data_IF_646442508094
#
_entry.id   IF_646442508094
#
_cell.length_a   1.000
_cell.length_b   1.000
_cell.length_c   1.000
_cell.angle_alpha   90.00
_cell.angle_beta   90.00
_cell.angle_gamma   90.00
#
_symmetry.space_group_name_H-M   'P 1'
#
loop_
_entity.id
_entity.type
_entity.pdbx_description
1 polymer ?
#
# COMPACT_ATOMS: atom_id res chain seq x y z
N UNK A 1 37.11 -24.23 4.57
CA UNK A 1 36.75 -22.80 4.41
C UNK A 1 37.45 -21.90 5.44
N UNK A 2 38.36 -21.33 4.58
CA UNK A 2 39.19 -20.39 5.93
C UNK A 2 38.80 -19.48 6.64
N UNK A 3 38.95 -19.12 8.29
CA UNK A 3 38.91 -18.43 9.20
C UNK A 3 39.37 -17.14 8.67
N UNK A 4 40.12 -16.48 8.04
CA UNK A 4 40.75 -14.95 7.82
C UNK A 4 39.79 -14.73 6.63
N UNK A 5 39.30 -15.46 5.49
CA UNK A 5 38.29 -15.34 4.74
C UNK A 5 36.83 -14.92 5.38
N UNK A 6 36.78 -15.87 6.42
CA UNK A 6 35.20 -15.75 6.62
C UNK A 6 35.19 -14.06 7.86
N UNK A 7 36.17 -14.03 8.27
CA UNK A 7 36.32 -12.72 9.01
C UNK A 7 36.13 -11.75 8.60
N UNK A 8 37.15 -11.57 7.19
CA UNK A 8 37.32 -10.91 6.44
C UNK A 8 35.71 -10.22 5.29
N UNK A 9 34.79 -11.25 4.97
CA UNK A 9 33.66 -11.24 4.24
C UNK A 9 32.48 -10.63 5.44
N UNK A 10 32.80 -11.07 6.97
CA UNK A 10 31.49 -10.36 8.02
C UNK A 10 32.12 -9.01 8.31
N UNK A 11 33.65 -8.70 8.38
CA UNK A 11 33.87 -7.30 8.54
C UNK A 11 33.12 -6.29 7.55
N UNK A 12 33.54 -6.75 5.90
CA UNK A 12 33.08 -6.04 5.06
C UNK A 12 32.07 -5.92 4.37
N UNK A 13 30.70 -7.08 5.28
CA UNK A 13 29.19 -6.94 4.97
C UNK A 13 28.91 -6.04 6.28
N UNK A 14 29.55 -5.54 7.62
CA UNK A 14 29.07 -5.15 8.20
C UNK A 14 29.44 -3.57 8.31
N UNK A 15 30.89 -2.63 7.71
CA UNK A 15 31.00 -1.65 6.66
C UNK A 15 29.91 -1.51 5.86
N UNK A 16 29.11 -2.14 4.66
CA UNK A 16 28.25 -2.03 4.26
C UNK A 16 26.69 -1.39 4.97
N UNK A 17 26.69 -2.49 5.82
CA UNK A 17 25.30 -2.10 6.79
C UNK A 17 25.65 -1.00 7.38
N UNK A 18 26.62 -0.44 8.22
CA UNK A 18 27.28 0.61 8.76
C UNK A 18 26.94 1.63 7.64
N UNK A 19 27.39 1.91 6.36
CA UNK A 19 27.68 2.92 5.73
C UNK A 19 26.12 2.94 5.55
N UNK A 20 25.03 2.07 5.22
CA UNK A 20 23.71 2.44 4.75
C UNK A 20 22.90 3.09 5.92
N UNK A 21 23.06 2.72 7.30
CA UNK A 21 22.76 3.38 8.65
C UNK A 21 23.21 4.51 8.40
N UNK A 22 24.62 4.62 8.25
CA UNK A 22 24.84 6.58 8.85
C UNK A 22 24.44 7.29 7.26
N UNK A 23 23.92 6.67 6.32
CA UNK A 23 23.51 7.49 5.63
C UNK A 23 22.09 7.81 5.52
N UNK A 24 21.10 7.39 6.03
CA UNK A 24 20.08 7.24 6.68
C UNK A 24 19.81 8.04 7.85
N UNK A 25 20.71 8.26 8.49
CA UNK A 25 21.00 9.08 9.87
C UNK A 25 21.68 10.11 9.62
N UNK A 26 22.39 10.57 8.70
CA UNK A 26 22.87 11.60 7.80
C UNK A 26 21.94 12.28 7.41
N UNK A 27 20.69 11.67 6.45
CA UNK A 27 19.48 12.40 5.87
C UNK A 27 18.64 12.54 6.15
N UNK A 28 17.87 11.74 7.72
CA UNK A 28 17.33 12.40 9.18
C UNK A 28 17.61 13.53 9.65
N UNK A 29 19.08 13.51 9.58
CA UNK A 29 20.16 14.82 10.23
C UNK A 29 19.57 15.98 9.49
N UNK A 30 19.98 15.86 7.70
CA UNK A 30 19.97 16.37 7.20
C UNK A 30 18.56 17.43 6.76
N UNK A 31 17.53 16.49 7.24
CA UNK A 31 16.49 16.99 6.80
C UNK A 31 15.77 17.73 8.55
N UNK A 32 16.08 17.23 9.21
CA UNK A 32 16.04 17.54 10.76
C UNK A 32 16.52 19.38 10.59
N UNK A 33 17.72 19.51 10.38
CA UNK A 33 18.66 20.62 10.58
C UNK A 33 17.69 21.52 9.23
N UNK A 34 17.56 21.26 8.41
CA UNK A 34 16.92 22.06 6.91
C UNK A 34 15.65 22.74 7.53
N UNK A 35 14.22 21.80 8.67
CA UNK A 35 13.44 22.16 9.40
C UNK A 35 13.66 22.51 10.36
N UNK A 36 14.98 22.58 11.41
CA UNK A 36 15.16 23.60 12.08
C UNK A 36 15.96 24.58 11.61
N UNK A 37 16.13 25.15 10.85
CA UNK A 37 16.80 26.58 10.77
C UNK A 37 15.42 27.39 9.77
N UNK A 38 14.71 26.49 8.91
CA UNK A 38 13.79 27.00 8.29
C UNK A 38 12.61 27.23 9.72
N UNK A 39 12.16 26.87 10.98
CA UNK A 39 12.11 27.27 12.14
C UNK A 39 12.66 28.41 12.72
N UNK A 40 13.89 28.49 12.36
CA UNK A 40 14.51 29.73 13.20
C UNK A 40 14.65 30.68 12.53
N UNK A 41 14.79 31.10 11.27
CA UNK A 41 14.30 31.68 10.31
C UNK A 41 12.89 32.29 9.91
N UNK A 42 11.88 31.74 10.19
CA UNK A 42 10.74 32.02 9.92
C UNK A 42 10.30 33.20 10.95
N UNK A 43 9.83 34.06 10.50
CA UNK A 43 8.72 34.73 11.17
C UNK A 43 7.68 34.17 12.07
N UNK A 44 8.18 34.26 13.22
CA UNK A 44 7.03 33.23 14.21
C UNK A 44 5.73 34.62 14.37
N UNK A 45 4.38 34.45 13.89
CA UNK A 45 3.59 35.20 13.82
C UNK A 45 2.25 34.30 14.32
N UNK A 46 1.68 33.77 14.92
CA UNK A 46 0.86 32.98 15.77
C UNK A 46 -0.41 33.29 15.74
N UNK A 47 -1.44 33.66 15.29
CA UNK A 47 -2.82 33.68 15.45
C UNK A 47 -3.90 33.03 15.10
N UNK A 48 -4.62 33.05 16.09
CA UNK A 48 -5.93 32.26 16.09
C UNK A 48 -6.47 31.93 15.45
N UNK A 49 -6.57 32.33 14.09
CA UNK A 49 -7.27 31.94 12.69
C UNK A 49 -6.17 31.41 11.92
N UNK A 50 -5.21 31.71 11.92
CA UNK A 50 -3.86 30.71 11.58
C UNK A 50 -3.65 29.61 12.10
N UNK A 51 -4.41 29.37 13.30
CA UNK A 51 -4.27 27.59 13.94
C UNK A 51 -6.02 27.26 13.67
N UNK A 52 -6.56 27.70 13.34
CA UNK A 52 -8.04 27.03 13.09
C UNK A 52 -8.06 26.06 11.66
N UNK A 53 -8.74 24.93 11.21
CA UNK A 53 -8.87 24.39 10.19
C UNK A 53 -9.07 24.68 9.04
N UNK A 54 -8.64 24.87 7.68
CA UNK A 54 -8.77 25.44 6.69
C UNK A 54 -10.34 24.65 5.88
N UNK A 55 -11.10 25.61 5.74
CA UNK A 55 -12.68 25.34 5.79
C UNK A 55 -12.93 26.72 4.79
N UNK A 56 -11.86 26.58 3.76
CA UNK A 56 -12.53 27.70 2.74
C UNK A 56 -12.94 29.00 3.53
N UNK A 57 -12.29 29.20 4.76
CA UNK A 57 -13.15 30.52 4.94
C UNK A 57 -13.99 30.48 6.17
N UNK A 58 -14.80 29.66 6.25
CA UNK A 58 -16.28 29.17 7.47
C UNK A 58 -15.39 28.36 8.10
N UNK A 59 -15.85 28.75 9.60
CA UNK A 59 -15.78 27.92 10.80
C UNK A 59 -16.38 26.34 10.56
N UNK A 60 -14.82 25.49 10.52
CA UNK A 60 -15.53 24.32 10.56
C UNK A 60 -16.10 23.67 11.79
N UNK A 61 -17.55 22.88 10.83
CA UNK A 61 -18.94 22.75 11.52
C UNK A 61 -18.79 20.95 11.42
N UNK A 62 -19.48 20.36 12.52
CA UNK A 62 -19.31 19.09 12.60
C UNK A 62 -18.21 18.13 12.29
N UNK A 63 -18.55 16.67 12.68
CA UNK A 63 -17.69 15.56 13.00
C UNK A 63 -16.98 15.38 11.71
N UNK A 64 -15.41 15.07 12.27
CA UNK A 64 -14.66 14.57 10.99
C UNK A 64 -14.67 13.38 11.16
N UNK A 65 -15.64 12.54 11.94
CA UNK A 65 -15.64 10.92 11.76
C UNK A 65 -16.45 10.54 10.50
N UNK A 66 -16.57 10.46 9.56
CA UNK A 66 -16.55 10.42 8.07
C UNK A 66 -16.34 7.94 8.14
N UNK A 67 -17.40 7.48 7.69
CA UNK A 67 -17.24 6.53 7.10
C UNK A 67 -16.58 5.80 5.60
N UNK A 68 -15.30 5.80 5.87
CA UNK A 68 -14.42 5.72 5.03
C UNK A 68 -14.77 4.13 3.95
N UNK A 69 -14.61 4.59 2.88
CA UNK A 69 -14.82 3.36 2.04
C UNK A 69 -13.94 2.36 2.49
N UNK A 70 -14.89 1.02 2.11
CA UNK A 70 -13.78 -0.12 2.57
C UNK A 70 -13.03 -0.83 1.49
N UNK A 71 -13.06 -0.18 0.53
CA UNK A 71 -12.12 0.05 -0.83
C UNK A 71 -10.61 -0.26 -0.44
N UNK A 72 -10.24 1.08 0.18
CA UNK A 72 -9.32 1.77 1.01
C UNK A 72 -8.64 -0.25 1.51
N UNK A 73 -9.46 -0.61 2.29
CA UNK A 73 -9.16 -1.94 3.08
C UNK A 73 -8.54 -2.96 2.09
N UNK A 74 -9.63 -3.03 0.97
CA UNK A 74 -9.49 -4.19 0.12
C UNK A 74 -8.04 -4.13 -0.82
N UNK A 75 -7.98 -2.89 -0.98
CA UNK A 75 -6.63 -2.99 -1.91
C UNK A 75 -5.92 -2.97 -1.15
N UNK A 76 -5.45 -2.88 0.54
CA UNK A 76 -4.21 -2.93 1.38
C UNK A 76 -4.01 -4.17 1.67
N UNK A 77 -5.54 -5.26 2.10
CA UNK A 77 -5.30 -6.15 1.98
C UNK A 77 -4.68 -7.62 0.89
N UNK A 78 -4.82 -6.59 -0.49
CA UNK A 78 -4.32 -7.86 -1.51
C UNK A 78 -2.85 -7.01 -1.93
N UNK A 79 -2.79 -5.90 -1.13
CA UNK A 79 -1.02 -5.52 -1.54
C UNK A 79 -0.26 -6.07 -0.34
N UNK A 80 -0.77 -6.20 0.81
CA UNK A 80 -0.03 -7.52 2.33
C UNK A 80 -0.09 -8.79 1.23
N UNK A 81 -1.16 -9.55 0.85
CA UNK A 81 -1.06 -10.84 0.02
C UNK A 81 0.24 -10.70 -1.59
N UNK A 82 0.07 -9.77 -1.99
CA UNK A 82 1.20 -10.05 -2.89
C UNK A 82 2.82 -9.54 -2.22
N UNK A 83 2.86 -9.00 -1.22
CA UNK A 83 4.18 -8.60 -0.48
C UNK A 83 4.48 -9.91 -0.10
N UNK A 84 3.43 -10.66 0.42
CA UNK A 84 4.00 -12.00 1.28
C UNK A 84 4.18 -12.69 0.31
N UNK A 85 3.62 -12.83 -0.89
CA UNK A 85 4.32 -13.38 -2.22
C UNK A 85 5.58 -13.04 -2.86
N UNK A 86 5.76 -12.31 -2.85
CA UNK A 86 7.14 -11.73 -3.13
C UNK A 86 8.07 -12.42 -2.56
N UNK A 87 8.24 -12.29 -1.22
CA UNK A 87 9.28 -13.46 -0.09
C UNK A 87 9.36 -14.30 -0.68
N UNK A 88 8.42 -15.04 -1.37
CA UNK A 88 8.90 -16.50 -2.06
C UNK A 88 9.66 -16.35 -3.41
N UNK A 89 9.37 -15.48 -4.28
CA UNK A 89 9.33 -15.24 -5.13
C UNK A 89 11.41 -14.98 -5.87
N UNK A 90 11.98 -13.97 -4.33
CA UNK A 90 12.90 -13.57 -4.15
C UNK A 90 13.98 -14.49 -3.79
N UNK A 91 13.90 -15.76 -2.76
CA UNK A 91 15.05 -16.60 -2.76
C UNK A 91 15.31 -17.64 -3.93
N UNK A 92 13.97 -17.99 -4.71
CA UNK A 92 14.09 -18.78 -6.32
C UNK A 92 14.46 -18.05 -7.26
N UNK A 93 14.17 -16.41 -7.55
CA UNK A 93 14.84 -15.83 -8.73
C UNK A 93 16.64 -15.79 -8.31
N UNK A 94 17.15 -15.83 -7.23
CA UNK A 94 18.40 -15.83 -6.88
C UNK A 94 19.24 -16.76 -6.74
N UNK A 95 18.69 -18.31 -6.43
CA UNK A 95 18.94 -19.66 -6.86
C UNK A 95 19.01 -20.16 -8.13
N UNK A 96 18.06 -19.88 -8.43
CA UNK A 96 17.16 -20.18 -10.19
C UNK A 96 18.86 -20.67 -10.75
N UNK A 97 19.43 -19.99 -11.24
CA UNK A 97 20.80 -19.56 -12.09
C UNK A 97 21.75 -21.41 -11.41
N UNK A 98 21.54 -20.92 -10.49
CA UNK A 98 22.17 -22.35 -9.52
C UNK A 98 21.97 -24.08 -9.83
N UNK A 99 20.26 -23.82 -9.96
CA UNK A 99 19.67 -25.06 -10.30
C UNK A 99 19.53 -25.65 -11.30
N UNK A 100 19.38 -24.47 -12.51
CA UNK A 100 19.47 -24.87 -13.61
C UNK A 100 20.16 -25.67 -14.35
N UNK A 101 21.63 -26.11 -13.70
CA UNK A 101 22.40 -26.76 -14.35
C UNK A 101 22.32 -28.38 -14.08
N UNK A 102 21.28 -28.38 -12.63
CA UNK A 102 21.33 -30.13 -12.00
C UNK A 102 20.37 -30.82 -13.12
N UNK A 103 20.32 -31.74 -13.50
CA UNK A 103 19.54 -32.54 -14.11
C UNK A 103 18.00 -32.88 -13.50
N UNK A 104 17.08 -32.69 -14.06
CA UNK A 104 15.74 -32.87 -13.18
C UNK A 104 15.30 -31.95 -12.35
N UNK A 105 16.38 -31.46 -11.64
CA UNK A 105 15.64 -30.47 -10.37
C UNK A 105 15.64 -28.93 -10.83
N UNK A 106 16.22 -28.37 -12.23
CA UNK A 106 15.86 -27.21 -12.97
C UNK A 106 14.88 -26.91 -13.46
N UNK A 107 14.51 -28.16 -13.82
CA UNK A 107 12.91 -28.34 -14.65
C UNK A 107 11.58 -28.07 -13.61
N UNK A 108 11.91 -29.13 -12.65
CA UNK A 108 11.16 -28.72 -11.65
C UNK A 108 11.13 -27.70 -10.85
N UNK A 109 11.68 -26.93 -10.97
CA UNK A 109 11.72 -25.42 -9.76
C UNK A 109 11.64 -24.68 -10.91
N UNK A 110 11.47 -24.44 -11.93
CA UNK A 110 10.61 -23.82 -13.23
C UNK A 110 9.53 -23.63 -13.36
N UNK A 111 9.17 -25.07 -13.36
CA UNK A 111 7.58 -25.34 -13.47
C UNK A 111 6.85 -25.28 -12.45
N UNK A 112 7.23 -25.38 -11.05
CA UNK A 112 6.61 -25.06 -9.99
C UNK A 112 6.57 -23.35 -9.32
N UNK A 113 7.51 -22.67 -10.29
CA UNK A 113 7.20 -21.55 -10.36
C UNK A 113 6.09 -21.05 -11.22
N UNK A 114 6.02 -21.84 -12.60
CA UNK A 114 5.17 -21.30 -13.15
C UNK A 114 3.83 -21.47 -12.86
N UNK A 115 3.41 -22.41 -12.41
CA UNK A 115 2.30 -22.97 -11.64
C UNK A 115 1.90 -22.02 -10.18
N UNK A 116 3.11 -21.30 -9.29
CA UNK A 116 2.75 -20.44 -8.16
C UNK A 116 2.53 -19.50 -8.81
N UNK A 117 2.97 -18.76 -10.36
CA UNK A 117 2.84 -16.93 -10.50
C UNK A 117 1.30 -17.63 -11.01
N UNK A 118 1.30 -18.78 -11.76
CA UNK A 118 0.05 -18.88 -12.54
C UNK A 118 -1.20 -18.92 -11.80
N UNK A 119 -1.48 -19.26 -9.93
CA UNK A 119 -2.32 -19.29 -9.04
C UNK A 119 -2.38 -18.05 -8.42
N UNK A 120 -1.61 -17.16 -8.72
CA UNK A 120 -1.50 -15.77 -8.56
C UNK A 120 -2.23 -15.04 -9.46
N UNK A 121 -2.00 -15.48 -10.64
CA UNK A 121 -2.64 -14.46 -11.59
C UNK A 121 -4.10 -14.65 -11.59
N UNK A 122 -4.17 -15.92 -11.46
CA UNK A 122 -5.99 -16.49 -11.30
C UNK A 122 -6.50 -15.65 -10.21
N UNK A 123 -5.79 -14.93 -9.06
CA UNK A 123 -6.25 -15.03 -7.92
C UNK A 123 -6.23 -13.25 -8.14
N UNK A 124 -5.51 -12.71 -8.94
CA UNK A 124 -5.64 -11.24 -9.53
C UNK A 124 -6.18 -10.84 -10.41
N UNK A 125 -7.15 -11.99 -11.63
CA UNK A 125 -7.94 -12.08 -12.45
C UNK A 125 -9.12 -11.83 -12.04
N UNK A 126 -9.14 -13.11 -10.95
CA UNK A 126 -10.65 -12.86 -9.72
C UNK A 126 -11.27 -11.62 -9.34
N UNK A 127 -10.23 -11.12 -8.86
CA UNK A 127 -10.55 -9.69 -8.04
C UNK A 127 -10.95 -8.57 -9.15
N UNK A 128 -9.92 -8.60 -10.40
CA UNK A 128 -9.86 -7.79 -11.09
C UNK A 128 -11.33 -7.89 -12.39
N UNK A 129 -11.93 -8.75 -12.37
CA UNK A 129 -13.31 -9.72 -13.01
C UNK A 129 -14.56 -9.31 -12.29
N UNK A 130 -14.16 -9.35 -10.56
CA UNK A 130 -15.75 -9.27 -10.03
C UNK A 130 -15.64 -6.80 -9.56
N UNK A 131 -14.58 -6.41 -10.32
CA UNK A 131 -14.69 -4.66 -9.58
C UNK A 131 -14.53 -4.34 -8.71
N UNK A 132 -13.72 -5.42 -7.79
CA UNK A 132 -13.04 -5.11 -6.35
C UNK A 132 -12.04 -4.02 -6.37
N UNK A 133 -11.34 -3.87 -7.09
CA UNK A 133 -10.37 -2.75 -7.65
C UNK A 133 -10.52 -1.76 -8.23
N UNK A 134 -11.91 -1.93 -8.63
CA UNK A 134 -12.34 -0.46 -9.46
C UNK A 134 -12.87 1.21 -8.73
N UNK A 135 -12.44 1.94 -9.27
CA UNK A 135 -12.42 3.52 -8.05
C UNK A 135 -14.09 3.64 -8.17
N UNK A 136 -14.81 3.50 -9.40
CA UNK A 136 -16.41 3.70 -9.59
C UNK A 136 -16.79 2.03 -9.58
N UNK A 137 -17.48 1.67 -8.96
CA UNK A 137 -18.53 0.47 -9.11
C UNK A 137 -19.57 1.63 -9.71
N UNK A 138 -19.85 0.91 -11.21
CA UNK A 138 -20.96 1.08 -11.77
C UNK A 138 -22.11 0.45 -11.11
N UNK A 139 -22.82 1.52 -10.75
CA UNK A 139 -24.29 0.86 -10.15
C UNK A 139 -24.95 0.83 -11.20
N UNK A 140 -25.13 -0.40 -12.01
CA UNK A 140 -25.81 -0.63 -13.32
C UNK A 140 -26.94 -0.89 -12.11
N UNK A 141 -27.85 -0.06 -12.68
CA UNK A 141 -29.34 -0.25 -12.77
C UNK A 141 -30.78 -0.92 -11.41
N UNK A 142 -30.44 -0.25 -10.55
CA UNK A 142 -32.31 -0.39 -9.78
C UNK A 142 -33.03 0.76 -10.32
N UNK A 143 -33.04 1.31 -10.89
CA UNK A 143 -33.80 2.76 -11.51
C UNK A 143 -34.74 1.63 -12.57
N UNK A 144 -34.83 0.76 -12.36
CA UNK A 144 -36.09 -0.08 -13.18
C UNK A 144 -37.50 -0.86 -12.38
N UNK A 145 -37.39 -0.93 -11.07
CA UNK A 145 -38.30 -1.37 -10.28
C UNK A 145 -39.00 -1.02 -9.00
N UNK A 146 -38.72 0.77 -8.96
CA UNK A 146 -39.33 1.48 -8.03
C UNK A 146 -40.59 2.22 -8.51
N UNK A 147 -40.99 2.02 -10.10
CA UNK A 147 -42.34 2.69 -10.04
C UNK A 147 -43.64 1.85 -10.22
N UNK A 148 -43.66 0.86 -9.68
CA UNK A 148 -45.20 0.47 -9.77
C UNK A 148 -46.28 0.68 -8.87
N UNK A 149 -45.09 0.61 -7.26
CA UNK A 149 -45.63 0.50 -5.71
C UNK A 149 -46.06 1.58 -5.38
N UNK A 150 -46.37 2.90 -5.74
CA UNK A 150 -46.27 4.23 -5.47
C UNK A 150 -47.59 5.10 -5.40
N UNK A 151 -48.84 4.05 -6.14
CA UNK A 151 -50.17 4.80 -6.87
C UNK A 151 -51.11 4.49 -5.69
N UNK A 152 -50.75 4.35 -4.30
CA UNK A 152 -52.00 4.31 -3.16
C UNK A 152 -51.37 4.58 -1.86
N UNK A 153 -52.77 5.37 -1.28
CA UNK A 153 -52.31 6.19 0.14
C UNK A 153 -51.53 6.93 -0.17
N UNK A 154 -52.12 8.36 0.46
CA UNK A 154 -51.96 8.95 1.62
C UNK A 154 -53.15 10.54 1.03
N UNK A 155 -54.41 10.29 1.52
CA UNK A 155 -55.33 11.10 1.10
C UNK A 155 -55.70 12.06 3.10
N UNK A 156 -55.01 12.76 3.26
CA UNK A 156 -54.83 13.50 4.72
C UNK A 156 -55.83 14.44 4.92
N UNK A 157 -56.75 14.21 5.80
CA UNK A 157 -57.75 15.59 6.39
C UNK A 157 -57.03 16.38 7.43
N UNK A 158 -57.44 17.63 7.11
CA UNK A 158 -57.21 18.70 8.12
C UNK A 158 -57.49 18.96 9.13
N UNK A 159 -56.87 19.13 10.57
CA UNK A 159 -57.60 19.82 11.64
C UNK A 159 -57.17 21.20 11.47
#
# INVERSE_FOLDING_TARGET
MNLPHFLGVVSGVQEHFATVLIFVLVGFAFAGIALGVAKLLRPSNPSAAKMTTYECGEVARGSSWIRFNVRFYLVALFFIVFDVEMIFLLPWAVVFRQLMPVPGLGAIVFWEMIIFLAILAVGLAYVWGKGDLDWVKKLTDRSGSSASDGAAEEEVPAP
#
